data_IF_296865458069
#
_entry.id   IF_296865458069
#
_cell.length_a   1.000
_cell.length_b   1.000
_cell.length_c   1.000
_cell.angle_alpha   90.00
_cell.angle_beta   90.00
_cell.angle_gamma   90.00
#
_symmetry.space_group_name_H-M   'P 1'
#
loop_
_entity.id
_entity.type
_entity.pdbx_description
1 polymer ?
#
# COMPACT_ATOMS: atom_id res chain seq x y z
N UNK A 1 3.15 4.54 2.86
CA UNK A 1 2.15 2.95 3.83
C UNK A 1 1.68 2.52 2.29
N UNK A 2 1.42 0.98 3.05
CA UNK A 2 0.62 -0.51 2.38
C UNK A 2 -0.53 -0.16 2.94
N UNK A 3 -2.04 -0.53 2.18
CA UNK A 3 -2.66 -0.86 2.71
C UNK A 3 -3.75 -1.82 2.20
N UNK A 4 -4.31 -2.36 2.56
CA UNK A 4 -4.62 -4.12 2.18
C UNK A 4 -6.12 -3.34 1.55
N UNK A 5 -5.75 -3.81 -0.11
CA UNK A 5 -7.15 -3.51 -0.42
C UNK A 5 -8.47 -4.38 0.13
N UNK A 6 -8.83 -5.07 0.63
CA UNK A 6 -10.00 -5.68 1.11
C UNK A 6 -10.53 -4.46 2.58
N UNK A 7 -9.97 -5.14 3.37
CA UNK A 7 -9.87 -4.36 4.99
C UNK A 7 -9.82 -3.35 5.00
N UNK A 8 -8.84 -2.45 3.85
CA UNK A 8 -8.19 -1.25 4.20
C UNK A 8 -6.85 -0.48 5.13
N UNK A 9 -6.94 -1.82 6.29
CA UNK A 9 -6.27 -1.39 7.24
C UNK A 9 -4.63 -0.91 6.56
N UNK A 10 -3.47 -0.58 6.83
CA UNK A 10 -2.52 -0.05 7.48
C UNK A 10 -1.82 -1.29 7.38
N UNK A 11 -1.01 -1.66 6.18
CA UNK A 11 -0.24 -3.06 6.74
C UNK A 11 1.30 -2.54 7.06
N UNK A 12 1.45 -2.28 8.43
CA UNK A 12 2.68 -2.06 9.17
C UNK A 12 4.11 -2.89 9.43
N UNK A 13 3.93 -4.08 8.21
CA UNK A 13 5.08 -4.44 7.59
C UNK A 13 5.72 -4.30 7.02
N UNK A 14 7.32 -4.36 6.77
CA UNK A 14 7.80 -4.20 5.68
C UNK A 14 7.27 -4.95 4.45
N UNK A 15 7.03 -4.16 2.98
CA UNK A 15 6.39 -4.23 1.86
C UNK A 15 7.69 -5.59 1.42
N UNK A 16 9.26 -5.40 1.59
CA UNK A 16 9.99 -6.26 1.16
C UNK A 16 9.91 -8.15 1.91
N UNK A 17 9.30 -8.70 3.27
CA UNK A 17 9.09 -9.76 3.96
C UNK A 17 8.76 -10.43 2.70
N UNK A 18 9.14 -10.97 2.17
CA UNK A 18 8.05 -12.57 0.90
C UNK A 18 7.18 -13.32 2.21
N UNK A 19 6.00 -13.46 1.50
CA UNK A 19 5.54 -13.74 1.64
C UNK A 19 3.96 -12.53 2.87
N UNK A 20 4.37 -12.00 2.19
CA UNK A 20 3.01 -10.41 2.80
C UNK A 20 1.51 -11.16 2.85
N UNK A 21 1.38 -11.22 3.76
CA UNK A 21 -0.14 -11.44 3.96
C UNK A 21 -1.09 -10.56 4.91
N UNK A 22 -2.05 -10.23 4.58
CA UNK A 22 -2.76 -9.11 5.58
C UNK A 22 -3.70 -9.81 6.55
N UNK A 23 -3.08 -9.82 7.91
CA UNK A 23 -2.98 -10.46 9.76
C UNK A 23 -4.71 -10.20 9.61
N UNK A 24 -5.80 -9.43 8.95
CA UNK A 24 -6.84 -9.45 9.26
C UNK A 24 -7.58 -10.24 8.32
N UNK A 25 -7.71 -10.00 6.94
CA UNK A 25 -8.57 -10.56 6.01
C UNK A 25 -7.86 -11.86 5.31
N UNK A 26 -6.38 -12.48 5.28
CA UNK A 26 -5.61 -13.09 4.33
C UNK A 26 -5.29 -12.65 3.22
N UNK A 27 -5.68 -11.23 2.61
CA UNK A 27 -5.42 -11.04 1.56
C UNK A 27 -4.40 -10.64 1.25
N UNK A 28 -3.62 -10.73 -0.03
CA UNK A 28 -1.92 -10.81 -0.87
C UNK A 28 -2.10 -9.39 -2.07
N UNK A 29 -3.51 -8.62 -1.77
CA UNK A 29 -3.18 -7.55 -2.99
C UNK A 29 -3.24 -6.43 -1.67
N UNK A 30 -2.38 -5.33 -2.08
CA UNK A 30 -1.82 -4.35 -1.26
C UNK A 30 -1.84 -3.16 -2.11
N UNK A 31 -1.94 -1.91 -1.74
CA UNK A 31 -2.33 -0.41 -2.62
C UNK A 31 -1.05 0.32 -1.67
N UNK A 32 -0.61 0.79 -2.69
CA UNK A 32 0.63 2.14 -1.81
C UNK A 32 0.16 3.36 -2.06
N UNK A 33 -0.35 4.31 -0.96
CA UNK A 33 -0.62 5.38 -0.30
C UNK A 33 0.36 6.61 -1.23
N UNK A 34 -0.82 7.49 -1.76
CA UNK A 34 -0.45 8.53 -2.35
C UNK A 34 0.39 9.35 -1.72
N UNK A 35 1.57 9.49 -1.65
CA UNK A 35 2.65 10.59 -1.07
C UNK A 35 2.34 11.84 -1.08
N UNK A 36 1.81 12.76 0.18
CA UNK A 36 1.64 14.22 0.39
C UNK A 36 2.36 15.22 -0.49
N UNK A 37 3.52 14.74 -1.39
CA UNK A 37 4.30 15.56 -2.33
C UNK A 37 3.25 15.97 -3.72
N UNK A 38 3.50 16.96 -3.68
CA UNK A 38 2.47 17.59 -5.05
C UNK A 38 3.55 17.18 -6.39
N UNK A 39 2.99 16.40 -7.45
CA UNK A 39 3.46 16.38 -8.77
C UNK A 39 3.65 17.57 -9.43
N UNK A 40 5.16 17.80 -10.18
CA UNK A 40 4.98 19.01 -11.34
C UNK A 40 4.72 18.23 -12.50
N UNK A 41 3.67 18.89 -13.37
CA UNK A 41 3.28 18.49 -14.38
C UNK A 41 3.70 19.38 -15.49
N UNK A 42 4.34 18.98 -16.69
CA UNK A 42 4.60 19.60 -18.15
C UNK A 42 4.09 19.73 -18.91
N UNK A 43 3.24 20.51 -19.42
CA UNK A 43 2.15 19.95 -20.89
C UNK A 43 3.09 20.26 -21.77
N UNK A 44 3.54 19.31 -23.25
CA UNK A 44 3.96 19.64 -24.20
C UNK A 44 3.47 21.28 -25.19
#
# INVERSE_FOLDING_TARGET
MYRCARCKEPVMNDPKSIGLQCKNCNCKIFFKDRPPIKKTLYSD
#
